data_IF_929170555533
#
_entry.id   IF_929170555533
#
_cell.length_a   1.000
_cell.length_b   1.000
_cell.length_c   1.000
_cell.angle_alpha   90.00
_cell.angle_beta   90.00
_cell.angle_gamma   90.00
#
_symmetry.space_group_name_H-M   'P 1'
#
loop_
_entity.id
_entity.type
_entity.pdbx_description
1 polymer ?
#
# COMPACT_ATOMS: atom_id res chain seq x y z
N UNK A 1 -10.15 5.88 -6.46
CA UNK A 1 -9.59 4.69 -6.44
C UNK A 1 -7.45 5.46 -5.42
N UNK A 2 -7.32 6.39 -5.93
CA UNK A 2 -6.33 6.85 -5.19
C UNK A 2 -5.81 7.12 -3.71
N UNK A 3 -7.44 7.24 -2.94
CA UNK A 3 -7.37 7.26 -1.38
C UNK A 3 -6.94 6.13 -0.62
N UNK A 4 -7.34 5.13 -1.04
CA UNK A 4 -6.96 4.20 -0.95
C UNK A 4 -5.59 3.21 -0.72
N UNK A 5 -4.61 3.58 -1.62
CA UNK A 5 -3.21 3.56 -1.76
C UNK A 5 -2.63 4.78 -1.03
N UNK A 6 -3.18 5.71 -1.29
CA UNK A 6 -2.64 6.88 -0.38
C UNK A 6 -2.46 6.19 1.18
N UNK A 7 -3.67 5.44 1.29
CA UNK A 7 -3.93 5.36 2.85
C UNK A 7 -3.06 4.54 2.96
N UNK A 8 -2.64 3.02 2.69
CA UNK A 8 -1.94 2.07 2.80
C UNK A 8 -0.73 2.06 2.39
N UNK A 9 -0.26 3.13 2.05
CA UNK A 9 1.07 3.73 1.75
C UNK A 9 1.93 4.57 2.78
N UNK A 10 0.64 5.20 3.12
CA UNK A 10 1.12 6.77 4.55
C UNK A 10 1.44 5.85 5.82
N UNK A 11 1.11 4.40 5.81
CA UNK A 11 0.21 3.70 7.34
C UNK A 11 1.75 3.41 7.57
N UNK A 12 2.69 3.36 6.00
CA UNK A 12 3.80 2.04 7.03
C UNK A 12 4.75 2.88 7.65
N UNK A 13 5.88 2.22 8.23
CA UNK A 13 6.88 2.06 8.75
C UNK A 13 7.92 3.04 8.16
N UNK A 14 8.32 4.40 8.83
CA UNK A 14 9.59 4.80 7.85
C UNK A 14 10.67 4.33 7.55
N UNK A 15 11.21 3.71 8.83
CA UNK A 15 12.12 2.43 8.97
C UNK A 15 12.00 1.43 7.58
N UNK A 16 10.63 1.01 7.14
CA UNK A 16 10.17 -0.15 6.42
C UNK A 16 10.59 0.56 5.02
N UNK A 17 10.26 1.39 4.14
CA UNK A 17 10.93 2.03 2.89
C UNK A 17 11.81 2.76 2.37
N UNK A 18 12.88 2.96 3.87
CA UNK A 18 14.41 3.67 3.87
C UNK A 18 15.14 3.29 2.40
N UNK A 19 15.42 3.96 1.97
CA UNK A 19 16.12 3.05 0.29
C UNK A 19 14.94 2.19 -0.39
N UNK A 20 13.92 1.82 -0.31
CA UNK A 20 13.32 0.92 -1.16
C UNK A 20 12.37 1.76 -1.47
N UNK A 21 12.03 1.43 -3.25
CA UNK A 21 11.17 2.01 -4.59
C UNK A 21 10.00 1.07 -4.53
N UNK A 22 8.85 1.26 -4.46
CA UNK A 22 7.50 0.32 -5.17
C UNK A 22 8.27 -0.69 -6.46
N UNK A 23 8.07 -1.52 -6.31
CA UNK A 23 7.92 -2.54 -8.14
C UNK A 23 6.31 -2.51 -8.77
N UNK A 24 5.59 -2.85 -7.63
CA UNK A 24 4.65 -3.40 -8.14
C UNK A 24 3.44 -2.87 -6.80
N UNK A 25 2.09 -2.85 -7.31
CA UNK A 25 1.31 -2.43 -6.02
C UNK A 25 -0.09 -3.28 -7.02
N UNK A 26 -0.40 -4.48 -6.50
CA UNK A 26 -1.75 -5.31 -6.84
C UNK A 26 -2.79 -4.84 -6.15
N UNK A 27 -3.84 -4.65 -6.91
CA UNK A 27 -5.11 -3.88 -6.04
C UNK A 27 -6.63 -4.62 -6.12
N UNK A 28 -6.79 -4.74 -4.71
CA UNK A 28 -8.29 -5.38 -5.18
C UNK A 28 -9.72 -4.43 -4.62
N UNK A 29 -10.19 -3.88 -5.43
CA UNK A 29 -11.26 -3.35 -4.73
C UNK A 29 -12.62 -4.24 -4.29
N UNK A 30 -12.82 -4.10 -3.23
CA UNK A 30 -14.28 -4.81 -2.18
C UNK A 30 -14.95 -4.26 -2.36
N UNK A 31 -15.39 -3.19 -1.72
CA UNK A 31 -16.37 -2.38 -1.77
C UNK A 31 -15.50 -1.08 -1.39
N UNK A 32 -17.23 0.14 -1.91
CA UNK A 32 -16.99 1.53 -1.26
C UNK A 32 -17.16 2.02 0.05
N UNK A 33 -15.92 2.41 0.38
CA UNK A 33 -15.92 3.48 1.69
C UNK A 33 -16.71 4.61 1.55
N UNK A 34 -17.77 4.98 2.54
CA UNK A 34 -18.76 6.12 2.33
C UNK A 34 -18.19 7.26 3.47
N UNK A 35 -18.42 8.45 3.25
CA UNK A 35 -18.08 9.83 4.28
C UNK A 35 -18.82 9.38 5.44
N UNK A 36 -17.90 9.83 6.53
CA UNK A 36 -18.01 9.20 7.95
C UNK A 36 -18.08 8.24 8.46
N UNK A 37 -17.37 6.93 7.66
CA UNK A 37 -16.98 5.76 7.38
C UNK A 37 -15.98 5.43 8.77
N UNK A 38 -15.15 4.61 9.62
CA UNK A 38 -14.61 4.96 10.55
C UNK A 38 -13.83 3.47 9.75
N UNK A 39 -12.41 3.37 9.04
CA UNK A 39 -11.63 2.47 8.47
C UNK A 39 -10.64 2.17 9.42
N UNK A 40 -9.81 0.71 9.14
CA UNK A 40 -8.82 0.13 9.91
C UNK A 40 -8.21 0.35 8.96
N UNK A 41 -6.66 0.61 8.59
CA UNK A 41 -5.89 0.44 7.66
C UNK A 41 -4.39 -0.65 8.56
N UNK A 42 -4.35 -1.77 7.82
CA UNK A 42 -3.36 -2.67 8.05
C UNK A 42 -2.19 -3.16 7.26
N UNK A 43 -1.29 -3.46 7.51
CA UNK A 43 -0.37 -3.88 6.88
C UNK A 43 1.03 -5.36 7.38
N UNK A 44 0.72 -5.81 6.41
CA UNK A 44 2.10 -6.95 7.30
C UNK A 44 2.83 -7.22 6.02
N UNK A 45 4.23 -7.24 6.47
CA UNK A 45 5.26 -7.78 5.52
C UNK A 45 4.75 -9.13 5.80
N UNK A 46 5.26 -9.87 4.70
CA UNK A 46 4.73 -11.68 4.26
C UNK A 46 5.89 -11.98 4.26
N UNK A 47 6.80 -11.73 3.24
CA UNK A 47 8.17 -11.97 2.84
C UNK A 47 8.86 -11.06 2.45
N UNK A 48 10.45 -11.10 2.17
CA UNK A 48 11.31 -10.03 2.00
C UNK A 48 10.40 -9.24 1.43
N UNK A 49 10.78 -7.51 1.05
CA UNK A 49 9.98 -6.83 0.43
C UNK A 49 8.52 -6.86 -0.13
N UNK A 50 7.97 -7.89 0.14
CA UNK A 50 6.57 -7.80 0.56
C UNK A 50 5.50 -7.49 1.18
N UNK A 51 4.69 -6.85 0.83
CA UNK A 51 3.45 -6.54 2.01
C UNK A 51 1.85 -6.91 1.42
N UNK A 52 1.54 -7.18 2.39
CA UNK A 52 -0.24 -7.43 2.46
C UNK A 52 -0.85 -5.95 2.91
N UNK A 53 -1.56 -5.69 2.34
CA UNK A 53 -2.77 -4.64 2.93
C UNK A 53 -4.06 -4.84 3.08
N UNK A 54 -4.44 -4.13 3.66
CA UNK A 54 -6.07 -4.40 4.05
C UNK A 54 -6.93 -3.15 4.73
N UNK A 55 -7.82 -2.38 4.21
CA UNK A 55 -8.36 -1.56 4.33
C UNK A 55 -9.91 -2.16 5.23
N UNK A 56 -10.74 -2.13 5.92
CA UNK A 56 -11.25 -2.70 6.58
C UNK A 56 -12.52 -1.64 7.13
N UNK A 57 -13.55 -1.63 7.39
CA UNK A 57 -14.76 -0.62 7.59
C UNK A 57 -14.65 -1.16 9.72
N UNK A 58 -14.73 -0.39 10.17
CA UNK A 58 -14.21 -0.45 11.57
C UNK A 58 -16.05 -0.98 11.92
N UNK A 59 -16.81 -0.72 11.80
CA UNK A 59 -18.12 -0.96 11.98
C UNK A 59 -18.42 -2.01 11.89
N UNK A 60 -18.28 -2.91 10.77
CA UNK A 60 -18.69 -4.28 10.50
C UNK A 60 -17.55 -5.43 10.27
N UNK A 61 -16.77 -4.64 10.09
CA UNK A 61 -15.36 -5.82 9.71
C UNK A 61 -15.23 -6.37 8.59
N UNK A 62 -15.58 -5.91 7.65
CA UNK A 62 -16.28 -5.84 5.81
C UNK A 62 -14.78 -5.22 5.34
N UNK A 63 -14.08 -6.04 4.70
CA UNK A 63 -13.37 -5.63 3.41
C UNK A 63 -13.65 -4.49 2.68
N UNK A 64 -13.11 -3.25 2.42
CA UNK A 64 -12.75 -2.28 1.26
C UNK A 64 -12.12 -2.52 0.66
N UNK A 65 -10.58 -2.54 0.65
CA UNK A 65 -9.80 -2.70 -0.32
C UNK A 65 -8.67 -3.63 0.14
N UNK A 66 -8.04 -4.58 -0.59
CA UNK A 66 -6.86 -5.31 -0.38
C UNK A 66 -5.85 -4.91 -1.26
N UNK A 67 -4.30 -5.13 -1.54
CA UNK A 67 -3.42 -4.42 -1.90
C UNK A 67 -2.20 -5.63 -1.42
N UNK A 68 -1.71 -6.33 -2.41
CA UNK A 68 -0.19 -6.63 -2.23
C UNK A 68 0.73 -5.39 -3.03
N UNK A 69 1.68 -4.96 -2.23
CA UNK A 69 3.02 -3.90 -2.49
C UNK A 69 4.35 -5.18 -2.59
N UNK A 70 4.68 -4.83 -3.63
CA UNK A 70 6.23 -5.28 -3.63
C UNK A 70 7.46 -4.15 -3.79
N UNK A 71 8.80 -4.11 -2.83
CA UNK A 71 9.64 -3.62 -2.56
C UNK A 71 11.11 -3.70 -2.82
N UNK A 72 11.79 -3.11 -4.01
CA UNK A 72 13.14 -3.68 -4.66
C UNK A 72 14.27 -1.92 -3.80
N UNK A 73 15.23 -2.43 -3.47
CA UNK A 73 16.12 -1.64 -3.46
C UNK A 73 15.99 -0.39 -4.18
N UNK A 74 16.20 0.93 -4.27
CA UNK A 74 16.28 1.58 -5.21
C UNK A 74 16.80 1.67 -6.28
N UNK A 75 18.60 1.13 -6.18
CA UNK A 75 19.25 0.52 -6.86
C UNK A 75 18.99 0.11 -8.01
N UNK A 76 18.09 -0.82 -7.74
CA UNK A 76 17.70 -2.23 -8.84
C UNK A 76 16.32 -1.61 -9.76
N UNK A 77 15.77 -0.57 -9.40
CA UNK A 77 14.58 0.17 -10.22
C UNK A 77 14.44 1.65 -10.56
N UNK A 78 15.84 2.38 -10.37
CA UNK A 78 15.98 3.71 -10.59
C UNK A 78 16.44 3.47 -11.57
N UNK A 79 16.32 4.62 -13.03
CA UNK A 79 16.66 4.77 -14.09
C UNK A 79 17.01 6.20 -14.34
N UNK A 80 18.35 6.13 -15.09
CA UNK A 80 19.08 7.66 -14.79
C UNK A 80 18.00 8.23 -16.10
N UNK A 81 17.43 9.62 -15.24
CA UNK A 81 16.96 10.55 -16.50
C UNK A 81 18.21 11.76 -17.25
N UNK A 82 17.71 11.02 -18.16
CA UNK A 82 18.13 11.91 -19.45
C UNK A 82 17.56 13.08 -19.75
N UNK A 83 17.66 14.38 -19.22
CA UNK A 83 17.14 15.57 -19.82
C UNK A 83 17.55 16.29 -21.17
N UNK A 84 17.50 15.87 -22.23
CA UNK A 84 17.86 16.72 -23.21
C UNK A 84 17.40 17.78 -23.20
#
# INVERSE_FOLDING_TARGET
CLSYIRWILSYLPKTFYKGMLIESIDTYFMSSALFNQRLLVRSSECEDGKLLHSIIRKDDGTDVFRAESRWKKAELLSRQACIE
#
